data_IF_149465068057
#
_entry.id   IF_149465068057
#
_cell.length_a   1.000
_cell.length_b   1.000
_cell.length_c   1.000
_cell.angle_alpha   90.00
_cell.angle_beta   90.00
_cell.angle_gamma   90.00
#
_symmetry.space_group_name_H-M   'P 1'
#
loop_
_entity.id
_entity.type
_entity.pdbx_description
1 polymer ?
#
# COMPACT_ATOMS: atom_id res chain seq x y z
N UNK A 1 18.72 4.33 1.92
CA UNK A 1 19.10 4.80 3.20
C UNK A 1 17.37 5.59 2.90
N UNK A 2 16.49 5.30 3.49
CA UNK A 2 15.12 6.73 3.44
C UNK A 2 14.38 7.11 5.16
N UNK A 3 13.53 7.79 4.51
CA UNK A 3 12.93 8.32 5.78
C UNK A 3 11.37 7.57 5.51
N UNK A 4 10.66 6.81 5.99
CA UNK A 4 9.15 5.96 5.85
C UNK A 4 8.42 6.54 6.78
N UNK A 5 7.20 7.72 6.25
CA UNK A 5 6.26 7.93 7.09
C UNK A 5 5.45 7.17 7.17
N UNK A 6 4.99 6.62 7.90
CA UNK A 6 4.19 5.46 8.11
C UNK A 6 2.50 5.84 8.36
N UNK A 7 1.47 6.23 7.73
CA UNK A 7 -0.03 6.66 8.36
C UNK A 7 0.05 8.00 9.22
N UNK A 8 1.19 8.91 8.70
CA UNK A 8 2.00 9.62 9.61
C UNK A 8 0.57 11.24 9.32
N UNK A 9 -0.23 10.86 8.52
CA UNK A 9 -1.49 12.33 7.99
C UNK A 9 -2.01 12.88 9.28
N UNK A 10 -2.08 12.31 10.76
CA UNK A 10 -2.51 12.84 12.03
C UNK A 10 -1.73 13.72 12.64
N UNK A 11 -0.40 13.32 12.20
CA UNK A 11 0.86 13.69 12.53
C UNK A 11 1.91 14.95 11.61
N UNK A 12 0.68 15.52 10.80
CA UNK A 12 1.47 15.47 9.26
C UNK A 12 2.51 17.29 9.67
N UNK A 13 1.18 18.09 10.28
CA UNK A 13 1.93 19.49 10.23
C UNK A 13 3.58 19.17 11.59
N UNK A 14 3.44 18.46 12.32
CA UNK A 14 4.54 18.52 13.19
C UNK A 14 6.22 17.23 12.58
N UNK A 15 5.18 16.57 11.32
CA UNK A 15 6.13 16.40 11.08
C UNK A 15 7.28 17.10 9.64
N UNK A 16 6.01 17.87 8.97
CA UNK A 16 6.38 19.00 8.29
C UNK A 16 7.05 19.91 8.90
N UNK A 17 7.15 20.67 10.24
CA UNK A 17 8.20 21.77 10.96
C UNK A 17 9.81 20.69 11.04
N UNK A 18 9.81 19.27 11.29
CA UNK A 18 10.72 18.53 11.63
C UNK A 18 11.38 18.57 10.29
N UNK A 19 10.71 18.02 9.16
CA UNK A 19 11.48 17.70 7.55
C UNK A 19 12.01 19.42 7.70
N UNK A 20 11.34 20.08 7.63
CA UNK A 20 12.01 22.15 7.09
C UNK A 20 13.15 21.84 8.11
N UNK A 21 13.45 21.77 9.20
CA UNK A 21 14.69 21.85 10.22
C UNK A 21 15.76 21.09 9.60
N UNK A 22 15.39 19.37 9.62
CA UNK A 22 16.45 18.41 8.78
C UNK A 22 16.61 18.36 7.63
N UNK A 23 16.21 19.65 6.80
CA UNK A 23 16.51 19.72 4.85
C UNK A 23 17.71 21.11 5.35
N UNK A 24 17.52 21.66 6.66
CA UNK A 24 18.12 23.10 6.39
C UNK A 24 19.34 22.38 7.10
N UNK A 25 19.29 21.43 7.66
CA UNK A 25 20.82 21.16 8.07
C UNK A 25 21.55 19.68 7.12
N UNK A 26 20.69 20.02 6.06
CA UNK A 26 21.47 19.04 4.83
C UNK A 26 21.09 17.32 5.01
N UNK A 27 19.73 17.23 5.23
CA UNK A 27 19.10 15.83 5.02
C UNK A 27 19.27 15.96 3.52
N UNK A 28 19.48 14.54 2.77
CA UNK A 28 19.32 14.08 1.84
C UNK A 28 19.44 13.00 1.28
N UNK A 29 17.98 12.22 1.90
CA UNK A 29 17.86 10.91 1.99
C UNK A 29 16.55 10.87 1.50
N UNK A 30 15.90 10.18 0.74
CA UNK A 30 14.74 9.72 0.16
C UNK A 30 13.71 9.31 1.04
N UNK A 31 12.41 10.66 1.29
CA UNK A 31 11.00 10.88 1.81
C UNK A 31 10.08 9.70 1.14
N UNK A 32 9.65 8.55 1.75
CA UNK A 32 8.51 7.74 1.59
C UNK A 32 7.23 8.32 2.42
N UNK A 33 6.29 8.51 2.13
CA UNK A 33 5.32 8.34 2.08
C UNK A 33 3.77 7.21 2.40
N UNK A 34 3.61 6.16 3.23
CA UNK A 34 3.22 5.19 3.34
C UNK A 34 2.00 4.95 4.03
N UNK A 35 1.08 5.17 3.14
CA UNK A 35 -0.56 5.27 3.75
C UNK A 35 -1.18 4.81 3.24
N UNK A 36 -2.65 4.66 3.97
CA UNK A 36 -4.00 3.92 3.50
C UNK A 36 -4.60 4.39 2.61
N UNK A 37 -4.32 5.44 1.72
CA UNK A 37 -4.75 6.05 0.71
C UNK A 37 -5.77 7.31 1.23
N UNK A 38 -6.67 6.99 2.25
CA UNK A 38 -7.59 7.65 2.91
C UNK A 38 -7.07 9.23 2.92
N UNK A 39 -6.49 9.53 2.46
CA UNK A 39 -6.18 10.86 2.90
C UNK A 39 -7.00 12.10 1.90
N UNK A 40 -7.40 13.48 2.22
CA UNK A 40 -7.80 14.55 1.02
C UNK A 40 -6.64 14.69 -0.13
N UNK A 41 -7.44 14.80 -1.14
CA UNK A 41 -6.34 15.02 -2.43
C UNK A 41 -5.94 16.55 -1.57
N UNK A 42 -6.34 17.39 -0.84
CA UNK A 42 -5.93 19.14 -0.68
C UNK A 42 -4.59 18.53 0.42
N UNK A 43 -4.34 17.49 1.49
CA UNK A 43 -3.44 16.94 1.63
C UNK A 43 -2.39 16.44 1.21
N UNK A 44 -2.77 16.08 0.22
CA UNK A 44 -1.48 15.77 -0.80
C UNK A 44 -0.94 16.76 -1.41
N UNK A 45 -1.74 17.62 -1.81
CA UNK A 45 -1.24 18.42 -2.48
C UNK A 45 -0.36 19.64 -1.77
N UNK A 46 -0.57 19.42 -0.63
CA UNK A 46 0.73 20.38 -0.20
C UNK A 46 1.79 19.50 0.39
N UNK A 47 1.90 18.27 0.26
CA UNK A 47 2.99 17.43 -0.26
C UNK A 47 4.03 17.26 -1.45
N UNK A 48 3.63 18.43 -2.44
CA UNK A 48 4.16 18.21 -3.07
C UNK A 48 5.80 19.15 -2.91
N UNK A 49 6.46 18.49 -4.19
CA UNK A 49 7.42 18.53 -4.38
C UNK A 49 8.51 18.05 -2.69
N UNK A 50 7.71 17.35 -1.53
CA UNK A 50 7.99 17.11 -0.17
C UNK A 50 8.58 15.75 -0.42
N UNK A 51 7.55 15.08 -0.94
CA UNK A 51 7.52 13.61 -0.95
C UNK A 51 8.25 12.79 -2.47
N UNK A 52 9.23 12.25 -2.39
CA UNK A 52 9.85 11.67 -3.57
C UNK A 52 9.34 9.91 -3.54
N UNK A 53 8.72 9.35 -2.75
CA UNK A 53 8.02 8.10 -3.16
C UNK A 53 6.96 7.76 -2.82
N UNK A 54 5.48 7.38 -3.19
CA UNK A 54 4.25 7.50 -2.19
C UNK A 54 4.49 6.08 -2.65
N UNK A 55 3.75 5.28 -1.48
CA UNK A 55 3.77 4.54 -1.03
C UNK A 55 2.24 3.78 -0.50
N UNK A 56 1.30 3.95 -1.24
CA UNK A 56 -0.34 4.01 -0.57
C UNK A 56 -0.87 2.97 -0.83
N UNK A 57 -1.68 2.70 0.10
CA UNK A 57 -2.90 1.17 -0.21
C UNK A 57 -4.09 1.07 -0.95
N UNK A 58 -4.38 0.98 -2.17
CA UNK A 58 -5.97 0.72 -2.33
C UNK A 58 -6.81 -0.56 -1.86
N UNK A 59 -7.43 -0.55 -1.06
CA UNK A 59 -8.03 -1.52 -0.43
C UNK A 59 -9.34 -1.96 -1.42
N UNK A 60 -10.09 -0.93 -1.24
CA UNK A 60 -11.26 -1.26 -1.55
C UNK A 60 -12.08 -0.29 -2.84
N UNK A 61 -12.45 -1.10 -3.44
CA UNK A 61 -13.46 -0.93 -4.67
C UNK A 61 -14.96 0.04 -4.53
N UNK A 62 -15.72 -1.00 -3.47
CA UNK A 62 -16.92 -1.11 -3.00
C UNK A 62 -17.13 -0.93 -1.49
N UNK A 63 -18.11 0.33 -1.27
CA UNK A 63 -18.78 1.09 -0.14
C UNK A 63 -18.69 0.04 0.68
N UNK A 64 -19.74 -1.29 0.55
CA UNK A 64 -19.94 -1.90 1.27
C UNK A 64 -18.95 -2.63 2.05
N UNK A 65 -18.29 -3.17 1.21
CA UNK A 65 -16.61 -3.66 1.69
C UNK A 65 -15.94 -2.93 2.98
N UNK A 66 -15.61 -1.54 2.48
CA UNK A 66 -14.73 -0.52 3.20
C UNK A 66 -15.54 -0.39 4.82
N UNK A 67 -17.19 -0.19 3.92
CA UNK A 67 -17.94 0.35 5.38
C UNK A 67 -17.69 -0.82 6.64
N UNK A 68 -18.01 -2.29 5.98
CA UNK A 68 -17.63 -3.48 6.59
C UNK A 68 -16.64 -3.62 7.55
N UNK A 69 -15.60 -3.42 6.82
CA UNK A 69 -14.15 -3.70 7.24
C UNK A 69 -13.33 -2.67 7.66
N UNK A 70 -13.72 -1.45 7.57
CA UNK A 70 -12.92 -0.40 7.98
C UNK A 70 -13.99 1.00 8.57
N UNK A 71 -15.06 0.82 8.58
CA UNK A 71 -16.19 1.68 8.90
C UNK A 71 -15.85 3.04 7.90
N UNK A 72 -15.50 3.27 6.64
CA UNK A 72 -15.64 3.90 5.93
C UNK A 72 -15.59 3.69 4.23
N UNK A 73 -17.23 4.37 4.61
CA UNK A 73 -18.55 3.89 3.35
C UNK A 73 -17.63 4.85 2.24
N UNK A 74 -16.99 5.70 2.44
CA UNK A 74 -16.37 7.15 1.19
C UNK A 74 -15.13 6.77 0.85
N UNK A 75 -14.66 5.26 1.30
CA UNK A 75 -13.12 5.21 1.54
C UNK A 75 -12.57 5.52 -0.06
N UNK A 76 -13.29 4.49 -1.12
CA UNK A 76 -12.78 4.27 -2.37
C UNK A 76 -12.73 6.06 -3.04
N UNK A 77 -13.67 6.87 -2.89
CA UNK A 77 -13.82 7.80 -3.47
C UNK A 77 -12.88 8.86 -2.69
N UNK A 78 -12.07 8.88 -1.73
CA UNK A 78 -11.24 9.77 -1.24
C UNK A 78 -9.94 9.32 -1.54
N UNK A 79 -9.71 7.77 -1.42
CA UNK A 79 -8.71 7.05 -1.89
C UNK A 79 -8.16 7.18 -3.35
N UNK A 80 -9.27 7.06 -4.04
CA UNK A 80 -9.06 7.58 -5.58
C UNK A 80 -8.65 8.54 -5.76
N UNK A 81 -9.37 9.84 -5.55
CA UNK A 81 -8.60 11.45 -5.35
C UNK A 81 -7.17 11.66 -5.25
N UNK A 82 -6.88 10.80 -3.60
CA UNK A 82 -5.67 11.10 -3.47
C UNK A 82 -4.50 10.35 -4.15
N UNK A 83 -4.97 9.62 -4.83
CA UNK A 83 -4.00 8.58 -5.33
C UNK A 83 -3.25 9.19 -6.90
N UNK A 84 -4.97 9.94 -7.20
CA UNK A 84 -4.92 10.69 -8.89
C UNK A 84 -3.98 11.81 -8.79
N UNK A 85 -3.63 12.65 -6.83
CA UNK A 85 -3.28 13.84 -6.72
C UNK A 85 -1.19 12.74 -6.59
N UNK A 86 -1.67 12.15 -5.78
CA UNK A 86 0.07 11.85 -5.60
C UNK A 86 0.47 11.32 -7.22
N UNK A 87 0.10 10.48 -8.15
CA UNK A 87 0.34 10.58 -8.97
C UNK A 87 0.24 11.94 -10.20
N UNK A 88 -0.28 12.73 -10.06
CA UNK A 88 -0.40 14.04 -10.47
C UNK A 88 1.56 14.45 -10.48
N UNK A 89 1.80 14.25 -9.23
CA UNK A 89 3.44 14.74 -8.62
C UNK A 89 4.29 13.78 -8.89
N UNK A 90 4.07 12.08 -8.63
CA UNK A 90 4.84 11.56 -9.20
C UNK A 90 4.56 10.53 -9.61
N UNK A 91 4.76 11.14 -11.60
CA UNK A 91 3.97 10.29 -12.74
C UNK A 91 4.80 8.89 -13.12
N UNK A 92 5.94 8.63 -12.59
CA UNK A 92 6.90 7.22 -12.61
C UNK A 92 7.59 6.83 -11.61
N UNK A 93 7.45 5.63 -11.69
CA UNK A 93 8.36 5.32 -10.85
C UNK A 93 9.90 4.74 -11.14
N UNK A 94 10.40 6.08 -10.77
CA UNK A 94 12.22 5.63 -10.99
C UNK A 94 12.94 4.95 -9.94
N UNK A 95 13.63 3.94 -10.43
CA UNK A 95 14.99 3.21 -9.72
C UNK A 95 16.16 3.55 -10.15
N UNK A 96 16.73 3.17 -9.43
CA UNK A 96 18.19 3.31 -9.86
C UNK A 96 19.15 2.33 -10.38
N UNK A 97 20.41 1.66 -10.62
CA UNK A 97 20.85 0.50 -11.36
C UNK A 97 20.67 -0.69 -10.15
N UNK A 98 20.15 -0.17 -8.88
CA UNK A 98 20.27 -1.53 -8.19
C UNK A 98 18.90 -1.74 -8.02
N UNK A 99 17.87 -1.38 -8.70
CA UNK A 99 16.40 -1.31 -8.79
C UNK A 99 15.65 -0.76 -7.66
N UNK A 100 16.52 0.25 -7.04
CA UNK A 100 15.90 0.92 -5.54
C UNK A 100 15.06 1.84 -5.90
N UNK A 101 13.95 2.17 -6.06
CA UNK A 101 13.13 3.42 -5.74
C UNK A 101 13.16 4.62 -5.10
N UNK A 102 13.49 5.47 -6.62
CA UNK A 102 14.21 6.98 -6.36
C UNK A 102 13.32 8.27 -6.04
N UNK A 103 12.45 7.84 -6.76
CA UNK A 103 10.86 8.72 -6.92
C UNK A 103 9.98 8.15 -7.62
N UNK A 104 8.48 7.94 -7.35
CA UNK A 104 7.49 7.63 -8.12
C UNK A 104 6.08 7.77 -6.98
N UNK A 105 5.06 6.49 -7.82
CA UNK A 105 4.58 6.39 -7.20
C UNK A 105 3.97 4.82 -6.72
N UNK A 106 4.24 4.00 -6.17
CA UNK A 106 3.90 2.27 -5.51
C UNK A 106 2.83 2.46 -5.24
N UNK A 107 1.89 2.04 -6.01
CA UNK A 107 0.18 1.69 -5.84
C UNK A 107 0.19 0.21 -4.62
N UNK A 108 0.19 0.04 -3.48
CA UNK A 108 0.03 -1.35 -3.04
C UNK A 108 -1.59 -1.95 -2.91
N UNK A 109 -2.09 -2.77 -2.97
CA UNK A 109 -3.02 -4.16 -2.96
C UNK A 109 -3.52 -5.53 -2.25
N UNK A 110 -3.90 -5.34 -0.85
CA UNK A 110 -3.82 -6.35 -0.39
C UNK A 110 -4.97 -7.44 -0.42
N UNK A 111 -5.26 -8.39 -1.38
CA UNK A 111 -5.84 -9.25 -1.92
C UNK A 111 -6.44 -10.06 -0.66
N UNK A 112 -8.16 -9.89 -0.48
CA UNK A 112 -8.45 -10.23 0.55
C UNK A 112 -9.09 -11.03 0.43
N UNK A 113 -9.32 -12.44 0.95
CA UNK A 113 -10.07 -14.00 0.99
C UNK A 113 -11.66 -13.47 0.59
N UNK A 114 -12.13 -14.00 -0.65
CA UNK A 114 -13.19 -13.78 -0.81
C UNK A 114 -14.12 -12.60 -1.69
N UNK A 115 -12.94 -11.59 -2.10
CA UNK A 115 -12.83 -10.28 -2.51
C UNK A 115 -11.98 -10.21 -3.89
N UNK A 116 -11.86 -11.50 -4.65
CA UNK A 116 -10.91 -11.96 -6.20
C UNK A 116 -11.85 -10.29 -6.90
N UNK A 117 -13.18 -10.40 -6.50
CA UNK A 117 -14.10 -9.34 -7.63
C UNK A 117 -13.52 -7.85 -7.75
N UNK A 118 -13.31 -7.60 -6.10
CA UNK A 118 -12.81 -6.10 -5.44
C UNK A 118 -11.23 -5.95 -5.67
N UNK A 119 -10.39 -7.19 -5.99
CA UNK A 119 -8.84 -7.01 -6.24
C UNK A 119 -8.85 -6.70 -7.68
N UNK A 120 -9.53 -7.48 -8.57
CA UNK A 120 -9.85 -7.21 -10.23
C UNK A 120 -10.74 -5.99 -10.30
N UNK A 121 -11.35 -4.62 -9.87
CA UNK A 121 -11.39 -3.91 -9.94
C UNK A 121 -10.60 -3.07 -9.56
N UNK A 122 -9.74 -2.99 -8.44
CA UNK A 122 -8.80 -2.07 -8.27
C UNK A 122 -7.69 -2.29 -9.42
N UNK A 123 -7.41 -3.49 -10.09
CA UNK A 123 -6.01 -4.22 -10.60
C UNK A 123 -6.54 -3.10 -11.59
N UNK A 124 -8.27 -3.07 -12.50
CA UNK A 124 -8.19 -2.22 -13.71
C UNK A 124 -8.36 -0.61 -13.45
N UNK A 125 -8.96 -0.18 -12.29
CA UNK A 125 -8.79 1.06 -12.18
C UNK A 125 -7.58 1.45 -12.25
N UNK A 126 -6.50 0.86 -10.98
CA UNK A 126 -5.59 1.74 -11.41
C UNK A 126 -4.78 1.55 -12.70
N UNK A 127 -4.68 0.36 -13.32
CA UNK A 127 -4.38 0.79 -14.76
C UNK A 127 -4.67 1.47 -15.66
N UNK A 128 -6.37 1.75 -15.40
CA UNK A 128 -6.78 2.80 -16.67
C UNK A 128 -6.47 4.82 -15.40
N UNK A 129 -6.11 4.73 -14.94
CA UNK A 129 -6.28 6.24 -13.92
C UNK A 129 -5.00 6.48 -13.27
N UNK A 130 -4.17 5.89 -13.43
CA UNK A 130 -2.46 6.19 -12.83
C UNK A 130 -1.74 5.40 -13.54
N UNK A 131 -2.16 4.76 -14.85
CA UNK A 131 -0.98 4.22 -16.01
C UNK A 131 -0.50 3.28 -15.12
N UNK A 132 0.60 2.40 -16.25
CA UNK A 132 1.10 1.57 -16.13
C UNK A 132 2.83 1.61 -15.61
N UNK A 133 3.20 3.22 -15.79
CA UNK A 133 4.33 3.81 -15.16
C UNK A 133 4.92 3.46 -13.85
N UNK A 134 3.68 3.39 -13.34
CA UNK A 134 4.01 3.87 -11.66
C UNK A 134 4.04 1.93 -11.19
N UNK A 135 4.83 1.66 -10.13
CA UNK A 135 4.72 0.57 -9.40
C UNK A 135 3.45 0.03 -9.07
N UNK A 136 3.00 -1.07 -9.25
CA UNK A 136 2.13 -2.28 -8.96
C UNK A 136 2.49 -3.06 -7.69
N UNK A 137 2.30 -3.06 -6.46
CA UNK A 137 2.49 -4.39 -5.28
C UNK A 137 1.16 -4.83 -5.49
N UNK A 138 1.03 -6.28 -5.44
CA UNK A 138 0.36 -7.38 -5.04
C UNK A 138 0.91 -7.96 -3.88
N UNK A 139 -0.03 -7.99 -2.80
CA UNK A 139 0.16 -8.35 -1.59
C UNK A 139 -0.67 -9.75 -1.48
N UNK A 140 -0.44 -10.96 -0.40
CA UNK A 140 -1.29 -11.51 0.09
C UNK A 140 -0.78 -12.39 1.33
N UNK A 141 -0.43 -11.20 1.94
CA UNK A 141 -0.27 -11.26 3.44
C UNK A 141 -1.47 -11.00 4.57
N UNK A 142 -3.18 -11.28 3.79
CA UNK A 142 -3.78 -11.16 4.41
C UNK A 142 -3.63 -12.35 5.72
N UNK A 143 -3.85 -11.66 7.02
CA UNK A 143 -3.96 -12.46 8.43
C UNK A 143 -5.22 -12.43 9.14
N UNK A 144 -6.24 -13.12 9.49
CA UNK A 144 -7.48 -12.57 10.44
C UNK A 144 -6.66 -12.44 11.62
N UNK A 145 -7.07 -10.83 12.79
CA UNK A 145 -6.24 -10.73 13.75
C UNK A 145 -7.55 -10.24 14.68
N UNK A 146 -7.51 -11.14 16.07
CA UNK A 146 -8.70 -10.53 17.07
C UNK A 146 -10.14 -10.22 16.76
N UNK A 147 -10.53 -9.52 16.32
CA UNK A 147 -12.62 -9.10 16.07
C UNK A 147 -12.76 -9.65 14.27
N UNK A 148 -11.70 -10.07 13.61
CA UNK A 148 -11.81 -9.95 12.35
C UNK A 148 -13.27 -10.87 11.85
N UNK A 149 -13.94 -10.14 10.97
CA UNK A 149 -15.90 -10.35 10.84
C UNK A 149 -15.34 -12.27 10.19
N UNK A 150 -17.04 -13.02 10.77
CA UNK A 150 -16.11 -14.48 10.23
C UNK A 150 -15.81 -14.60 9.05
N UNK A 151 -16.45 -13.77 7.93
CA UNK A 151 -16.71 -13.97 6.85
C UNK A 151 -14.85 -13.72 6.19
N UNK A 152 -14.33 -13.39 7.01
CA UNK A 152 -12.72 -12.93 6.94
C UNK A 152 -11.78 -13.84 8.08
N UNK A 153 -12.55 -14.55 8.38
CA UNK A 153 -11.77 -15.35 9.68
C UNK A 153 -10.90 -16.56 9.04
N UNK A 154 -10.32 -15.93 7.88
CA UNK A 154 -9.67 -17.12 7.38
C UNK A 154 -8.51 -16.22 6.18
N UNK A 155 -7.74 -17.42 6.08
CA UNK A 155 -6.29 -17.01 5.43
C UNK A 155 -6.80 -16.86 3.50
N UNK A 156 -6.19 -16.06 2.64
CA UNK A 156 -6.03 -15.95 1.40
C UNK A 156 -5.72 -17.27 0.91
N UNK A 157 -7.00 -18.33 -0.20
CA UNK A 157 -6.05 -19.45 0.07
C UNK A 157 -5.61 -19.14 -1.48
N UNK A 158 -4.63 -20.04 -2.26
CA UNK A 158 -3.71 -19.96 -3.24
C UNK A 158 -4.57 -19.81 -4.73
N UNK A 159 -5.80 -19.99 -5.05
CA UNK A 159 -6.07 -20.41 -5.65
C UNK A 159 -7.08 -18.62 -5.89
N UNK A 160 -7.06 -17.92 -4.97
CA UNK A 160 -7.77 -16.36 -5.14
C UNK A 160 -6.51 -16.05 -5.49
N UNK A 161 -5.36 -16.15 -4.87
CA UNK A 161 -4.40 -14.91 -4.92
C UNK A 161 -3.68 -15.55 -6.32
N UNK A 162 -3.57 -16.81 -7.01
CA UNK A 162 -3.42 -16.90 -8.25
C UNK A 162 -4.37 -16.43 -9.27
N UNK A 163 -5.20 -16.45 -9.22
CA UNK A 163 -6.63 -15.68 -9.74
C UNK A 163 -6.16 -14.24 -9.96
N UNK A 164 -5.78 -13.31 -9.17
CA UNK A 164 -6.02 -12.46 -9.08
C UNK A 164 -4.58 -11.84 -9.66
N UNK A 165 -3.47 -12.55 -9.12
CA UNK A 165 -1.83 -11.91 -9.84
C UNK A 165 -1.93 -12.66 -11.11
N UNK A 166 -3.11 -13.38 -11.83
CA UNK A 166 -2.97 -13.12 -13.21
C UNK A 166 -3.58 -12.28 -14.02
N UNK A 167 -4.40 -11.41 -13.43
CA UNK A 167 -5.20 -10.40 -13.58
C UNK A 167 -4.09 -8.98 -13.70
N UNK A 168 -3.12 -8.96 -12.76
CA UNK A 168 -2.44 -8.31 -12.13
C UNK A 168 -1.12 -8.66 -13.44
N UNK A 169 -0.94 -9.41 -13.93
CA UNK A 169 0.21 -9.95 -15.02
C UNK A 169 -0.34 -9.62 -16.45
N UNK A 170 -1.52 -9.61 -16.26
CA UNK A 170 -2.07 -9.34 -17.98
C UNK A 170 -2.13 -7.63 -18.45
N UNK A 171 -2.33 -6.95 -17.05
CA UNK A 171 -2.03 -5.78 -17.47
C UNK A 171 -0.69 -5.52 -18.01
N UNK A 172 0.46 -5.87 -17.76
CA UNK A 172 1.95 -5.75 -18.00
C UNK A 172 2.59 -4.50 -17.51
N UNK A 173 2.18 -4.08 -16.61
CA UNK A 173 3.17 -3.15 -15.55
C UNK A 173 4.39 -3.29 -16.07
N UNK A 174 5.38 -1.77 -15.90
CA UNK A 174 6.36 -1.15 -15.64
C UNK A 174 7.25 -1.97 -14.40
N UNK A 175 6.58 -2.05 -13.40
CA UNK A 175 7.42 -2.50 -12.17
C UNK A 175 5.93 -3.42 -11.57
N UNK A 176 6.22 -4.28 -11.23
CA UNK A 176 5.56 -5.32 -10.73
C UNK A 176 5.49 -5.97 -9.56
N UNK A 177 5.23 -5.64 -8.43
CA UNK A 177 6.21 -6.23 -7.19
C UNK A 177 4.75 -7.37 -6.56
N UNK A 178 5.67 -8.38 -6.59
CA UNK A 178 4.94 -10.07 -6.20
C UNK A 178 5.02 -10.70 -5.10
N UNK A 179 4.30 -11.50 -4.20
CA UNK A 179 4.72 -12.61 -3.40
C UNK A 179 4.87 -13.85 -4.59
N UNK A 180 5.83 -14.57 -3.93
CA UNK A 180 5.74 -15.99 -5.13
C UNK A 180 4.42 -16.80 -4.32
N UNK A 181 3.87 -17.05 -3.62
CA UNK A 181 2.65 -17.76 -3.03
C UNK A 181 1.97 -17.10 -1.63
N UNK A 182 0.50 -17.58 -1.63
CA UNK A 182 -0.08 -16.78 -0.34
C UNK A 182 0.50 -17.33 0.58
N UNK A 183 0.72 -16.20 1.27
CA UNK A 183 1.43 -16.41 2.62
C UNK A 183 0.95 -17.79 3.46
N UNK A 184 1.72 -18.74 3.89
CA UNK A 184 1.30 -19.33 4.83
C UNK A 184 1.46 -18.59 6.20
N UNK A 185 0.52 -19.42 7.37
CA UNK A 185 0.34 -19.12 8.64
C UNK A 185 1.90 -19.12 9.36
N UNK A 186 2.78 -19.65 9.23
CA UNK A 186 4.36 -19.40 9.77
C UNK A 186 5.30 -18.66 9.00
N UNK A 187 4.73 -17.87 8.06
CA UNK A 187 5.34 -16.59 7.69
C UNK A 187 5.62 -15.69 7.86
N UNK A 188 4.00 -15.53 8.89
CA UNK A 188 4.11 -14.06 9.14
C UNK A 188 4.32 -14.32 10.66
N UNK A 189 5.70 -13.03 10.78
CA UNK A 189 6.56 -12.49 11.64
C UNK A 189 5.82 -11.72 12.59
N UNK A 190 4.96 -12.65 13.45
CA UNK A 190 3.91 -12.21 14.54
C UNK A 190 4.65 -12.93 15.85
N UNK A 191 4.77 -11.90 16.58
CA UNK A 191 5.29 -12.61 18.13
C UNK A 191 4.07 -13.19 18.87
N UNK A 192 4.69 -14.22 18.91
CA UNK A 192 4.09 -15.24 20.10
C UNK A 192 4.48 -14.40 21.64
N UNK A 193 2.95 -14.12 21.87
CA UNK A 193 3.18 -13.39 23.03
C UNK A 193 2.76 -14.68 24.51
N UNK A 194 2.51 -15.84 23.85
CA UNK A 194 2.31 -16.94 24.95
C UNK A 194 3.67 -17.77 24.86
N UNK A 195 4.42 -17.68 23.80
CA UNK A 195 5.95 -18.30 24.35
C UNK A 195 6.66 -17.75 24.99
N UNK A 196 7.36 -18.71 25.63
CA UNK A 196 8.96 -18.50 26.51
C UNK A 196 9.74 -17.28 25.37
N UNK A 197 9.81 -17.77 23.86
CA UNK A 197 10.89 -16.82 23.20
C UNK A 197 9.55 -16.37 21.93
N UNK A 198 8.69 -14.89 22.15
CA UNK A 198 7.80 -14.40 21.58
C UNK A 198 8.67 -14.13 20.40
N UNK A 199 9.54 -13.65 20.05
CA UNK A 199 9.83 -13.99 18.38
C UNK A 199 11.37 -14.78 17.76
N UNK A 200 10.68 -16.46 18.01
CA UNK A 200 12.08 -17.20 17.92
C UNK A 200 11.53 -17.61 16.36
N UNK A 201 11.45 -16.20 15.46
CA UNK A 201 11.32 -17.21 13.95
C UNK A 201 12.16 -17.38 13.48
N UNK A 202 12.06 -18.35 12.61
CA UNK A 202 13.13 -19.55 11.93
C UNK A 202 13.84 -18.54 10.71
N UNK A 203 15.22 -18.48 10.85
CA UNK A 203 15.77 -17.28 10.14
C UNK A 203 15.65 -18.11 8.54
#
# INVERSE_FOLDING_TARGET
MNINLVTASHFLIPVLRALRLAYQEGLNIPLVYNSGGYEKKEIIAVLDQIVDVYLPDLKYSHPSLSQKLSAAPDYFQFASAALLEMKKQQPELLVDERNIARKGLICRHLVLPGQVENSQKIISWTASHLGKSIGFSLMSQYRPCFKAPSTFNRFLCTEEYQQVLKWAKDIKWDILFIQPTAFSQDEHLIPDFNSPDPFGWQK
#
